data_IF_013067604050
#
_entry.id   IF_013067604050
#
_cell.length_a   1.000
_cell.length_b   1.000
_cell.length_c   1.000
_cell.angle_alpha   90.00
_cell.angle_beta   90.00
_cell.angle_gamma   90.00
#
_symmetry.space_group_name_H-M   'P 1'
#
loop_
_entity.id
_entity.type
_entity.pdbx_description
1 polymer ?
#
# COMPACT_ATOMS: atom_id res chain seq x y z
N UNK A 1 -5.01 24.23 20.36
CA UNK A 1 -5.39 23.84 19.15
C UNK A 1 -5.59 22.31 19.00
N UNK A 2 -4.36 21.56 19.53
CA UNK A 2 -4.06 20.39 19.57
C UNK A 2 -5.41 19.09 20.17
N UNK A 3 -5.84 19.63 21.83
CA UNK A 3 -7.11 18.83 22.12
C UNK A 3 -8.17 19.16 21.74
N UNK A 4 -8.78 20.28 20.55
CA UNK A 4 -9.50 20.19 19.97
C UNK A 4 -9.34 19.39 18.18
N UNK A 5 -8.51 19.10 18.20
CA UNK A 5 -7.84 18.71 16.43
C UNK A 5 -7.95 16.71 17.06
N UNK A 6 -7.52 16.56 18.38
CA UNK A 6 -7.30 15.17 19.01
C UNK A 6 -8.33 14.77 19.12
N UNK A 7 -9.41 15.87 19.66
CA UNK A 7 -11.26 15.29 19.89
C UNK A 7 -11.62 14.88 18.58
N UNK A 8 -11.96 16.05 17.84
CA UNK A 8 -12.04 15.64 16.48
C UNK A 8 -11.96 14.37 15.63
N UNK A 9 -10.51 14.00 16.02
CA UNK A 9 -10.34 12.75 15.10
C UNK A 9 -10.83 11.44 15.94
N UNK A 10 -11.09 11.30 17.43
CA UNK A 10 -11.59 10.44 18.27
C UNK A 10 -13.46 9.98 17.71
N UNK A 11 -13.72 11.86 17.54
CA UNK A 11 -15.31 11.66 16.92
C UNK A 11 -15.30 11.03 15.97
N UNK A 12 -14.14 11.21 14.91
CA UNK A 12 -14.18 10.51 13.38
C UNK A 12 -13.83 9.01 13.67
N UNK A 13 -13.65 8.25 14.08
CA UNK A 13 -13.30 7.25 14.85
C UNK A 13 -14.17 6.64 15.06
N UNK A 14 -15.47 7.08 15.84
CA UNK A 14 -16.59 6.56 16.54
C UNK A 14 -17.80 6.35 15.51
N UNK A 15 -18.19 4.62 15.41
CA UNK A 15 -18.96 4.46 15.00
C UNK A 15 -20.54 4.63 15.88
N UNK A 16 -21.31 5.39 15.31
CA UNK A 16 -22.67 5.70 16.23
C UNK A 16 -23.58 4.90 15.39
N UNK A 17 -24.54 3.72 16.24
CA UNK A 17 -25.85 3.60 15.18
C UNK A 17 -27.03 3.40 16.82
N UNK A 18 -28.09 3.13 16.46
CA UNK A 18 -29.13 3.20 17.54
C UNK A 18 -29.19 2.41 18.73
N UNK A 19 -28.08 1.34 18.88
CA UNK A 19 -28.11 -0.23 19.94
C UNK A 19 -26.94 -0.20 19.66
N UNK A 20 -25.63 0.46 19.37
CA UNK A 20 -24.05 -0.24 18.93
C UNK A 20 -23.48 1.20 19.01
N UNK A 21 -22.61 1.16 19.41
CA UNK A 21 -21.10 2.05 19.10
C UNK A 21 -20.14 1.38 19.50
N UNK A 22 -18.73 2.14 18.34
CA UNK A 22 -17.39 1.30 18.31
C UNK A 22 -17.00 2.04 18.03
N UNK A 23 -15.32 1.85 17.96
CA UNK A 23 -14.31 2.63 17.32
C UNK A 23 -13.73 1.93 15.90
N UNK A 24 -13.35 2.62 15.03
CA UNK A 24 -13.41 2.23 14.11
C UNK A 24 -11.42 2.66 14.02
N UNK A 25 -10.21 2.51 14.40
CA UNK A 25 -9.19 2.66 14.72
C UNK A 25 -8.53 2.97 13.24
N UNK A 26 -8.90 2.00 12.37
CA UNK A 26 -7.95 1.63 11.39
C UNK A 26 -8.72 1.76 9.86
N UNK A 27 -8.40 1.65 8.58
CA UNK A 27 -9.55 2.08 7.72
C UNK A 27 -8.22 1.39 6.77
N UNK A 28 -8.60 0.53 5.77
CA UNK A 28 -7.59 0.20 4.27
C UNK A 28 -8.27 0.62 3.03
N UNK A 29 -8.50 1.78 2.69
CA UNK A 29 -9.28 2.59 1.80
C UNK A 29 -8.46 2.04 0.33
N UNK A 30 -7.33 1.89 0.56
CA UNK A 30 -6.43 1.61 -0.76
C UNK A 30 -5.86 0.30 -1.32
N UNK A 31 -5.73 -0.67 -0.10
CA UNK A 31 -5.62 -1.73 0.14
C UNK A 31 -7.71 -2.76 -0.49
N UNK A 32 -8.41 -1.89 0.46
CA UNK A 32 -9.54 -2.52 -0.25
C UNK A 32 -10.10 -2.68 -1.40
N UNK A 33 -9.91 -1.23 -2.06
CA UNK A 33 -10.13 -0.92 -2.98
C UNK A 33 -9.34 -1.56 -4.13
N UNK A 34 -8.00 -1.69 -4.08
CA UNK A 34 -7.30 -2.47 -5.14
C UNK A 34 -7.64 -3.64 -4.79
N UNK A 35 -8.28 -4.84 -3.75
CA UNK A 35 -8.51 -5.94 -3.81
C UNK A 35 -10.21 -6.38 -4.47
N UNK A 36 -10.91 -5.04 -4.55
CA UNK A 36 -12.30 -4.96 -4.56
C UNK A 36 -12.18 -4.67 -6.36
N UNK A 37 -11.40 -4.07 -7.06
CA UNK A 37 -10.72 -3.79 -8.69
C UNK A 37 -10.38 -5.25 -8.85
N UNK A 38 -9.33 -5.95 -8.71
CA UNK A 38 -8.97 -7.10 -8.67
C UNK A 38 -10.36 -8.56 -8.97
N UNK A 39 -11.54 -8.06 -7.83
CA UNK A 39 -12.72 -8.56 -7.95
C UNK A 39 -13.46 -8.54 -8.78
N UNK A 40 -13.59 -7.29 -9.24
CA UNK A 40 -14.35 -7.00 -10.03
C UNK A 40 -13.90 -7.26 -11.44
N UNK A 41 -12.75 -7.34 -11.66
CA UNK A 41 -12.12 -6.94 -12.91
C UNK A 41 -12.06 -8.82 -13.27
N UNK A 42 -12.20 -9.78 -12.39
CA UNK A 42 -12.61 -11.25 -11.99
C UNK A 42 -13.80 -11.56 -12.71
N UNK A 43 -14.97 -10.92 -11.79
CA UNK A 43 -16.20 -11.16 -12.08
C UNK A 43 -16.88 -10.96 -13.37
N UNK A 44 -16.06 -9.94 -14.11
CA UNK A 44 -16.78 -9.27 -15.32
C UNK A 44 -17.82 -8.66 -15.47
N UNK A 45 -18.10 -8.29 -17.19
CA UNK A 45 -19.10 -8.15 -17.64
C UNK A 45 -19.08 -6.03 -17.15
N UNK A 46 -19.67 -5.53 -17.76
CA UNK A 46 -19.73 -3.72 -18.13
C UNK A 46 -19.87 -3.15 -16.88
N UNK A 47 -21.20 -3.13 -16.03
CA UNK A 47 -21.09 -2.70 -14.65
C UNK A 47 -19.66 -2.76 -13.56
N UNK A 48 -19.42 -4.59 -13.56
CA UNK A 48 -18.47 -4.66 -12.71
C UNK A 48 -16.47 -4.15 -12.58
N UNK A 49 -16.59 -3.80 -14.69
CA UNK A 49 -15.09 -3.17 -15.53
C UNK A 49 -15.56 -1.86 -14.96
N UNK A 50 -16.59 -1.06 -15.08
CA UNK A 50 -17.10 0.21 -14.80
C UNK A 50 -16.81 1.07 -13.19
N UNK A 51 -17.08 -0.07 -12.21
CA UNK A 51 -16.75 -0.05 -10.92
C UNK A 51 -15.33 -0.26 -10.59
N UNK A 52 -14.35 -1.22 -11.41
CA UNK A 52 -12.98 -1.82 -11.15
C UNK A 52 -12.04 -0.44 -11.59
N UNK A 53 -12.36 0.13 -13.03
CA UNK A 53 -12.27 1.53 -13.11
C UNK A 53 -12.56 2.64 -11.93
N UNK A 54 -13.26 3.03 -11.92
CA UNK A 54 -13.68 4.44 -10.55
C UNK A 54 -12.90 4.31 -9.77
N UNK A 55 -12.19 2.96 -9.19
CA UNK A 55 -11.24 2.90 -7.90
C UNK A 55 -9.97 2.62 -8.66
N UNK A 56 -10.00 2.38 -9.47
CA UNK A 56 -8.66 2.82 -9.98
C UNK A 56 -8.15 3.88 -10.47
N UNK A 57 -9.44 4.69 -10.96
CA UNK A 57 -8.71 6.27 -10.89
C UNK A 57 -8.54 6.66 -9.69
N UNK A 58 -9.39 6.54 -8.83
CA UNK A 58 -9.29 7.22 -7.31
C UNK A 58 -7.72 6.68 -7.23
N UNK A 59 -6.95 5.51 -7.23
CA UNK A 59 -5.47 5.04 -6.75
C UNK A 59 -4.85 5.89 -7.05
N UNK A 60 -4.78 6.18 -8.40
CA UNK A 60 -4.13 7.01 -9.26
C UNK A 60 -3.39 8.08 -8.54
N UNK A 61 -3.94 9.30 -8.33
CA UNK A 61 -3.67 10.57 -7.36
C UNK A 61 -3.16 10.52 -6.30
N UNK A 62 -2.96 9.14 -5.68
CA UNK A 62 -2.53 8.53 -4.08
C UNK A 62 -1.43 7.69 -4.46
N UNK A 63 -0.93 7.95 -5.09
CA UNK A 63 0.83 7.42 -5.80
C UNK A 63 1.53 8.02 -4.74
N UNK A 64 2.43 7.57 -4.34
CA UNK A 64 3.19 8.68 -3.63
C UNK A 64 4.10 8.99 -4.45
N UNK A 65 4.92 10.03 -4.99
CA UNK A 65 5.64 10.52 -5.85
C UNK A 65 7.01 11.39 -5.58
N UNK A 66 6.83 12.38 -4.52
CA UNK A 66 7.06 13.29 -3.73
C UNK A 66 7.10 13.43 -2.20
N UNK A 67 6.95 12.18 -1.83
CA UNK A 67 7.80 12.29 0.02
C UNK A 67 8.59 10.65 -0.18
N UNK A 68 9.53 11.43 0.63
CA UNK A 68 10.71 10.18 1.23
C UNK A 68 10.27 10.16 2.62
N UNK A 69 9.96 8.54 2.65
CA UNK A 69 9.78 8.11 3.98
C UNK A 69 11.01 7.72 4.84
N UNK A 70 10.97 6.90 6.13
CA UNK A 70 12.33 6.09 6.60
C UNK A 70 12.92 4.96 5.68
N UNK A 71 11.97 4.46 5.01
CA UNK A 71 12.40 3.19 3.60
C UNK A 71 13.51 4.16 2.96
N UNK A 72 13.31 5.46 3.01
CA UNK A 72 14.78 5.63 2.08
C UNK A 72 16.00 6.15 2.26
N UNK A 73 16.25 5.48 4.22
CA UNK A 73 17.56 5.84 4.58
C UNK A 73 18.84 4.60 4.12
N UNK A 74 18.32 3.17 3.36
CA UNK A 74 18.98 2.40 2.94
C UNK A 74 18.93 2.66 1.60
N UNK A 75 17.81 3.38 1.11
CA UNK A 75 17.85 3.20 -0.47
C UNK A 75 17.71 4.72 -1.09
N UNK A 76 18.55 5.75 -0.58
CA UNK A 76 18.28 7.04 -1.16
C UNK A 76 18.20 8.09 -1.98
N UNK A 77 18.98 6.96 -2.92
CA UNK A 77 18.39 7.11 -4.62
C UNK A 77 17.77 6.76 -5.20
N UNK A 78 16.71 5.85 -4.24
CA UNK A 78 15.42 5.64 -4.65
C UNK A 78 14.13 6.53 -4.54
N UNK A 79 13.25 6.55 -6.39
CA UNK A 79 12.93 7.85 -6.08
C UNK A 79 11.19 7.19 -5.54
N UNK A 80 10.25 8.04 -4.89
CA UNK A 80 9.04 7.38 -4.58
C UNK A 80 8.00 6.82 -5.32
N UNK A 81 7.02 5.90 -5.54
CA UNK A 81 6.55 5.29 -6.39
C UNK A 81 5.16 4.24 -5.67
N UNK A 82 5.06 4.24 -4.41
CA UNK A 82 4.54 3.52 -4.07
C UNK A 82 2.98 3.66 -3.66
N UNK A 83 2.31 3.36 -3.07
CA UNK A 83 1.30 3.39 -2.25
C UNK A 83 0.85 2.98 -0.89
N UNK A 84 0.32 4.02 -0.11
CA UNK A 84 0.37 3.90 1.70
C UNK A 84 -1.08 3.10 1.71
N UNK A 85 -1.31 2.13 2.42
CA UNK A 85 -2.37 1.73 3.23
C UNK A 85 -3.68 2.57 3.61
N UNK A 86 -3.11 3.29 4.03
CA UNK A 86 -4.18 4.56 4.35
C UNK A 86 -4.19 5.90 3.82
N UNK A 87 -5.40 6.86 3.92
CA UNK A 87 -5.64 7.85 3.39
C UNK A 87 -4.27 9.17 3.32
N UNK A 88 -3.81 9.00 4.61
CA UNK A 88 -3.25 10.16 5.02
C UNK A 88 -1.84 9.68 5.65
N UNK A 89 -1.09 8.75 4.45
CA UNK A 89 0.39 8.35 5.17
C UNK A 89 1.78 8.00 4.02
N UNK A 90 1.86 9.01 3.49
CA UNK A 90 2.88 9.49 2.61
C UNK A 90 3.86 9.29 3.09
N UNK A 91 4.43 8.70 4.25
CA UNK A 91 5.63 8.55 4.36
C UNK A 91 6.48 7.44 4.97
N UNK A 92 4.77 6.23 4.70
CA UNK A 92 5.03 4.79 4.93
C UNK A 92 4.08 4.46 3.35
N UNK A 93 4.04 4.64 2.32
CA UNK A 93 3.87 3.63 1.37
C UNK A 93 4.63 1.88 2.01
N UNK A 94 3.72 1.44 1.48
CA UNK A 94 4.44 -0.55 1.35
C UNK A 94 4.54 -1.14 0.32
N UNK A 95 5.38 -2.38 0.31
CA UNK A 95 5.41 -3.10 -1.22
C UNK A 95 4.08 -3.97 -1.55
N UNK A 96 3.16 -4.27 -0.57
CA UNK A 96 2.08 -4.53 -0.87
C UNK A 96 0.69 -4.60 -1.03
N UNK A 97 0.51 -3.48 -0.71
CA UNK A 97 -0.27 -2.47 -1.31
C UNK A 97 -0.14 -2.37 -2.95
N UNK A 98 1.06 -1.37 -2.95
CA UNK A 98 1.56 -1.37 -4.41
C UNK A 98 1.74 -2.45 -5.28
N UNK A 99 2.07 -3.67 -4.92
CA UNK A 99 2.05 -4.63 -5.50
C UNK A 99 0.64 -5.04 -6.06
N UNK A 100 -0.26 -4.99 -5.19
CA UNK A 100 -1.83 -5.04 -5.88
C UNK A 100 -2.17 -4.10 -6.22
N UNK A 101 -2.10 -2.98 -5.82
CA UNK A 101 -2.66 -1.69 -6.96
C UNK A 101 -2.19 -1.80 -8.05
N UNK A 102 -0.79 -1.94 -8.47
CA UNK A 102 -0.28 -1.80 -9.85
C UNK A 102 -0.79 -3.22 -10.48
N UNK A 103 -0.98 -4.43 -9.82
CA UNK A 103 -1.41 -5.79 -10.57
C UNK A 103 -2.88 -5.51 -10.95
N UNK A 104 -3.85 -4.55 -10.59
CA UNK A 104 -4.95 -4.64 -10.49
C UNK A 104 -4.91 -3.11 -11.96
N UNK A 105 -4.36 -2.32 -12.07
CA UNK A 105 -4.36 -1.22 -13.24
C UNK A 105 -3.77 -2.49 -14.14
N UNK A 106 -2.61 -3.08 -14.29
CA UNK A 106 -2.36 -3.68 -15.20
C UNK A 106 -3.28 -4.61 -16.26
N UNK A 107 -4.11 -5.28 -14.90
CA UNK A 107 -5.13 -6.03 -15.33
C UNK A 107 -6.23 -5.47 -16.23
N UNK A 108 -6.72 -4.48 -16.11
CA UNK A 108 -7.45 -3.13 -16.20
C UNK A 108 -7.42 -2.57 -17.51
N UNK A 109 -6.08 -2.54 -17.87
CA UNK A 109 -5.42 -2.57 -19.25
C UNK A 109 -5.47 -3.90 -20.30
N UNK A 110 -5.05 -4.65 -19.36
CA UNK A 110 -5.00 -6.10 -19.92
C UNK A 110 -4.75 -6.03 -21.87
N UNK A 111 -5.74 -6.32 -22.60
CA UNK A 111 -5.31 -6.63 -23.96
C UNK A 111 -5.45 -5.32 -24.46
N UNK A 112 -6.44 -4.36 -24.05
CA UNK A 112 -6.79 -3.22 -24.69
C UNK A 112 -5.82 -2.05 -24.79
N UNK A 113 -5.95 -1.26 -25.68
CA UNK A 113 -5.08 -0.39 -26.56
C UNK A 113 -4.95 0.49 -25.60
N UNK A 114 -5.29 0.81 -24.15
CA UNK A 114 -5.06 1.59 -23.80
C UNK A 114 -3.61 1.82 -22.45
N UNK A 115 -3.65 2.65 -22.13
CA UNK A 115 -2.25 2.42 -21.77
C UNK A 115 -2.37 3.94 -20.68
N UNK A 116 -3.33 4.26 -19.85
CA UNK A 116 -3.97 5.21 -19.19
C UNK A 116 -2.84 4.84 -17.93
N UNK A 117 -2.32 3.62 -17.71
CA UNK A 117 -2.08 3.25 -16.02
C UNK A 117 -0.44 3.04 -16.17
N UNK A 118 -0.24 2.71 -17.35
CA UNK A 118 1.95 3.09 -17.65
C UNK A 118 2.38 4.12 -16.62
N UNK A 119 2.33 5.20 -16.42
CA UNK A 119 2.87 5.78 -16.18
C UNK A 119 3.09 6.16 -14.17
N UNK A 120 2.02 5.08 -13.66
CA UNK A 120 2.08 4.88 -12.65
C UNK A 120 2.65 3.62 -11.97
N UNK A 121 2.34 2.92 -13.38
CA UNK A 121 2.88 1.05 -13.36
C UNK A 121 4.46 1.16 -13.34
N UNK A 122 5.11 1.80 -14.26
CA UNK A 122 6.41 2.28 -14.28
C UNK A 122 7.42 2.71 -13.38
N UNK A 123 6.93 3.66 -12.94
CA UNK A 123 6.91 4.17 -11.29
C UNK A 123 7.43 3.32 -9.86
N UNK A 124 6.02 2.71 -9.86
CA UNK A 124 5.55 1.39 -8.71
C UNK A 124 6.58 0.30 -9.11
N UNK A 125 7.12 0.28 -10.11
CA UNK A 125 7.97 -1.28 -11.10
C UNK A 125 9.19 -0.20 -10.23
N UNK A 126 9.82 0.72 -10.75
CA UNK A 126 10.91 1.02 -10.02
C UNK A 126 11.02 1.32 -8.69
N UNK A 127 10.31 2.05 -8.21
CA UNK A 127 10.39 1.58 -6.57
C UNK A 127 10.49 0.26 -5.89
N UNK A 128 9.25 -0.92 -6.74
CA UNK A 128 9.28 -1.84 -6.09
C UNK A 128 10.95 -2.57 -6.43
N UNK A 129 11.26 -2.31 -7.24
CA UNK A 129 12.69 -2.95 -7.71
C UNK A 129 13.96 -2.27 -7.06
N UNK A 130 13.73 -1.11 -6.24
CA UNK A 130 14.62 -0.54 -5.36
C UNK A 130 14.62 -0.38 -4.33
N UNK A 131 13.40 -1.13 -3.54
CA UNK A 131 13.32 -1.73 -1.88
C UNK A 131 13.78 -3.37 -2.32
N UNK A 132 13.95 -3.97 -3.50
CA UNK A 132 14.50 -5.42 -3.07
C UNK A 132 15.29 -5.39 -1.85
N UNK A 133 15.47 -6.50 -1.12
CA UNK A 133 16.53 -7.20 -0.15
C UNK A 133 17.66 -7.61 -0.49
N UNK A 134 19.18 -7.61 0.24
CA UNK A 134 20.13 -8.40 -0.74
C UNK A 134 20.01 -9.76 -0.51
N UNK A 135 19.08 -10.44 0.03
CA UNK A 135 18.87 -11.62 -0.20
C UNK A 135 17.95 -11.98 -1.14
N UNK A 136 17.51 -10.97 -1.95
CA UNK A 136 16.40 -10.97 -3.20
C UNK A 136 15.02 -11.02 -2.70
N UNK A 137 14.36 -10.86 -1.38
CA UNK A 137 13.01 -10.81 -1.15
C UNK A 137 12.61 -9.27 -0.55
N UNK A 138 11.38 -9.00 -0.23
CA UNK A 138 11.02 -7.36 -0.05
C UNK A 138 10.34 -7.83 1.12
N UNK A 139 10.77 -6.93 1.86
CA UNK A 139 10.07 -6.63 3.11
C UNK A 139 8.87 -5.72 2.75
N UNK A 140 7.57 -5.21 3.58
CA UNK A 140 6.50 -4.45 3.66
C UNK A 140 6.96 -2.89 3.83
N UNK A 141 7.90 -2.66 4.32
CA UNK A 141 8.56 -1.36 4.17
C UNK A 141 9.65 -1.12 3.87
N UNK A 142 10.25 -1.60 4.41
CA UNK A 142 11.97 -1.43 4.63
C UNK A 142 12.62 -2.29 3.03
N UNK A 143 14.09 -2.12 2.69
CA UNK A 143 15.03 -2.86 2.91
C UNK A 143 15.99 -2.96 3.69
N UNK A 144 16.66 -3.98 3.71
CA UNK A 144 17.78 -5.01 4.64
C UNK A 144 17.49 -4.85 6.05
N UNK A 145 16.12 -4.24 6.57
CA UNK A 145 15.52 -4.02 8.37
C UNK A 145 15.70 -5.18 8.73
N UNK A 146 17.01 -5.68 8.86
CA UNK A 146 17.31 -6.73 9.45
C UNK A 146 18.15 -6.97 10.99
N UNK A 147 17.95 -6.02 11.61
CA UNK A 147 18.65 -5.51 12.92
C UNK A 147 17.94 -6.50 14.29
N UNK A 148 18.38 -8.05 14.06
CA UNK A 148 17.70 -8.99 15.03
C UNK A 148 17.79 -8.48 16.57
N UNK A 149 18.90 -8.07 16.94
CA UNK A 149 19.21 -8.14 18.02
C UNK A 149 18.17 -6.81 18.79
N UNK A 150 17.22 -6.05 17.46
CA UNK A 150 16.07 -4.95 18.62
C UNK A 150 14.64 -6.36 18.79
N UNK A 151 14.88 -7.23 18.26
CA UNK A 151 13.81 -8.25 18.47
C UNK A 151 13.96 -8.44 20.24
N UNK A 152 14.72 -8.45 21.03
CA UNK A 152 14.80 -8.37 22.85
C UNK A 152 14.51 -6.98 23.59
N UNK A 153 14.15 -6.05 23.01
CA UNK A 153 13.27 -4.84 23.40
C UNK A 153 12.17 -5.49 23.66
N UNK A 154 11.50 -5.26 25.20
CA UNK A 154 10.96 -6.15 26.15
C UNK A 154 9.22 -4.69 25.90
N UNK A 155 8.98 -3.94 24.81
CA UNK A 155 8.08 -3.56 24.90
C UNK A 155 7.91 -3.10 23.55
N UNK A 156 8.47 -3.84 22.52
CA UNK A 156 7.85 -3.87 20.92
C UNK A 156 6.77 -4.44 20.73
N UNK A 157 5.76 -3.52 19.78
CA UNK A 157 4.64 -4.15 19.85
C UNK A 157 4.55 -5.53 18.91
N UNK A 158 4.04 -6.57 19.77
CA UNK A 158 4.05 -8.22 19.19
C UNK A 158 5.13 -8.51 18.67
N UNK A 159 6.59 -7.88 19.15
CA UNK A 159 7.72 -8.79 18.80
C UNK A 159 8.22 -7.42 17.46
N UNK A 160 7.75 -7.04 16.77
CA UNK A 160 7.85 -6.33 15.61
C UNK A 160 8.06 -4.97 15.11
N UNK A 161 9.73 -4.93 16.26
CA UNK A 161 10.64 -3.74 15.48
C UNK A 161 11.09 -3.96 14.22
N UNK A 162 11.33 -5.47 13.53
CA UNK A 162 12.31 -5.35 11.88
C UNK A 162 11.34 -5.68 11.23
N UNK A 163 11.50 -5.24 10.03
CA UNK A 163 10.84 -5.35 8.38
C UNK A 163 11.87 -6.60 7.55
N UNK A 164 12.03 -7.62 8.11
CA UNK A 164 12.29 -8.76 7.16
C UNK A 164 11.51 -8.96 6.18
N UNK A 165 12.15 -9.32 5.50
CA UNK A 165 11.42 -9.83 3.92
C UNK A 165 10.71 -11.22 4.30
N UNK A 166 9.51 -11.45 3.95
CA UNK A 166 8.81 -12.21 3.86
C UNK A 166 8.41 -13.22 2.65
N UNK A 167 7.71 -14.30 2.73
CA UNK A 167 7.14 -14.59 1.44
C UNK A 167 6.38 -14.31 0.42
N UNK A 168 4.84 -13.73 1.52
CA UNK A 168 4.36 -13.42 1.21
C UNK A 168 4.49 -12.06 0.23
N UNK A 169 4.74 -11.33 1.01
CA UNK A 169 5.28 -9.73 0.31
C UNK A 169 6.18 -9.77 -0.84
N UNK A 170 6.82 -10.78 -0.98
CA UNK A 170 7.68 -11.43 -1.83
C UNK A 170 6.92 -12.09 -2.89
N UNK A 171 6.68 -12.75 -2.67
CA UNK A 171 5.31 -13.66 -3.77
C UNK A 171 4.40 -12.19 -4.51
N UNK A 172 4.05 -11.54 -3.94
CA UNK A 172 3.00 -10.59 -4.53
C UNK A 172 3.95 -9.23 -5.57
N UNK A 173 5.28 -8.97 -5.00
CA UNK A 173 6.54 -8.31 -5.47
C UNK A 173 6.57 -8.69 -7.40
N UNK A 174 6.76 -9.90 -6.86
CA UNK A 174 7.47 -10.71 -7.95
C UNK A 174 5.81 -11.01 -9.65
N UNK A 175 4.86 -11.46 -8.58
CA UNK A 175 3.70 -11.37 -9.36
C UNK A 175 3.33 -10.35 -10.07
N UNK A 176 3.55 -8.57 -9.47
CA UNK A 176 3.72 -7.53 -10.17
C UNK A 176 5.09 -7.31 -11.31
N UNK A 177 5.74 -7.69 -11.09
CA UNK A 177 7.22 -7.78 -11.89
C UNK A 177 6.89 -8.34 -13.26
N UNK A 178 6.25 -9.49 -13.14
CA UNK A 178 6.15 -10.39 -14.11
C UNK A 178 5.18 -10.34 -15.29
#
# INVERSE_FOLDING_TARGET
PDRAIARLSIDRLLIVKDEEAYCQPCVSPVWDTALTAHTMLEAGGERAKAAAKAGLDWLVPLQVLDVKGDWAEQRPEVRPGGWAFQYNNAHYPDLDDTAVVAMAMDRAQGNTSSHEFDPALARAREWVLGLQSRNGGWAAFDADNTYSYLNNIPFSDHGALLDPPTEDVTARCISMLA
#
